data_IF_325058350805
#
_entry.id   IF_325058350805
#
_cell.length_a   1.000
_cell.length_b   1.000
_cell.length_c   1.000
_cell.angle_alpha   90.00
_cell.angle_beta   90.00
_cell.angle_gamma   90.00
#
_symmetry.space_group_name_H-M   'P 1'
#
loop_
_entity.id
_entity.type
_entity.pdbx_description
1 polymer ?
#
# COMPACT_ATOMS: atom_id res chain seq x y z
N UNK A 1 10.28 -62.16 1.77
CA UNK A 1 11.02 -60.85 1.95
C UNK A 1 10.34 -59.60 1.21
N UNK A 2 8.97 -58.66 2.06
CA UNK A 2 9.82 -57.90 2.78
C UNK A 2 10.54 -56.78 1.63
N UNK A 3 9.59 -55.17 1.56
CA UNK A 3 9.27 -54.74 2.69
C UNK A 3 8.56 -53.22 1.49
N UNK A 4 7.95 -52.74 2.42
CA UNK A 4 7.96 -51.04 2.64
C UNK A 4 7.17 -50.36 0.96
N UNK A 5 6.48 -49.27 1.10
CA UNK A 5 6.02 -48.00 2.32
C UNK A 5 4.99 -47.34 1.86
N UNK A 6 4.38 -46.90 2.73
CA UNK A 6 3.17 -46.08 2.45
C UNK A 6 3.38 -44.62 2.03
N UNK A 7 2.58 -44.17 1.38
CA UNK A 7 2.60 -42.80 1.16
C UNK A 7 0.93 -42.16 0.82
N UNK A 8 0.53 -41.23 1.87
CA UNK A 8 -0.56 -40.67 1.83
C UNK A 8 -0.10 -39.63 1.08
N UNK A 9 -1.07 -39.15 -0.03
CA UNK A 9 -0.91 -37.91 -0.46
C UNK A 9 -2.17 -36.94 0.21
N UNK A 10 -1.71 -36.20 0.52
CA UNK A 10 -2.64 -34.63 0.75
C UNK A 10 -3.15 -33.94 0.03
N UNK A 11 -4.56 -34.21 -0.45
CA UNK A 11 -4.80 -32.81 -1.68
C UNK A 11 -4.42 -31.80 -0.89
N UNK A 12 -3.66 -30.76 -1.81
CA UNK A 12 -3.89 -29.54 -1.89
C UNK A 12 -5.24 -28.54 -2.26
N UNK A 13 -5.64 -28.26 -1.11
CA UNK A 13 -6.94 -27.19 -1.80
C UNK A 13 -6.96 -26.27 -3.40
N UNK A 14 -6.69 -26.54 -3.67
CA UNK A 14 -7.12 -26.08 -5.36
C UNK A 14 -8.29 -25.28 -5.12
N UNK A 15 -7.94 -23.26 -4.84
CA UNK A 15 -8.96 -22.53 -5.21
C UNK A 15 -8.55 -22.01 -6.52
N UNK A 16 -8.49 -22.74 -7.42
CA UNK A 16 -8.67 -22.66 -9.05
C UNK A 16 -10.47 -22.44 -8.96
N UNK A 17 -10.58 -21.47 -9.77
CA UNK A 17 -11.61 -21.26 -10.32
C UNK A 17 -11.74 -22.17 -11.28
N UNK A 18 -12.88 -23.25 -10.96
CA UNK A 18 -12.72 -24.43 -11.64
C UNK A 18 -14.07 -24.35 -11.78
N UNK A 19 -14.83 -25.18 -13.03
CA UNK A 19 -15.71 -25.58 -14.04
C UNK A 19 -16.54 -25.00 -13.59
N UNK A 20 -17.86 -24.67 -14.00
CA UNK A 20 -19.41 -24.44 -14.12
C UNK A 20 -20.21 -24.78 -13.51
N UNK A 21 -21.05 -24.38 -12.89
CA UNK A 21 -22.65 -24.22 -13.16
C UNK A 21 -23.22 -22.95 -12.89
N UNK A 22 -23.44 -21.65 -13.56
CA UNK A 22 -24.14 -20.42 -13.55
C UNK A 22 -24.73 -19.93 -12.09
N UNK A 23 -24.01 -19.31 -11.12
CA UNK A 23 -24.74 -17.72 -11.31
C UNK A 23 -23.75 -17.02 -11.17
N UNK A 24 -22.39 -16.90 -11.73
CA UNK A 24 -21.03 -15.87 -12.35
C UNK A 24 -21.55 -15.07 -13.16
N UNK A 25 -21.29 -14.00 -13.48
CA UNK A 25 -21.86 -12.95 -14.73
C UNK A 25 -21.43 -13.29 -15.73
N UNK A 26 -21.88 -12.68 -16.61
CA UNK A 26 -21.72 -12.86 -18.72
C UNK A 26 -19.93 -13.07 -19.15
N UNK A 27 -19.81 -14.00 -19.64
CA UNK A 27 -18.30 -14.35 -19.91
C UNK A 27 -18.28 -13.86 -21.89
N UNK A 28 -17.89 -13.36 -22.40
CA UNK A 28 -17.46 -13.73 -23.57
C UNK A 28 -16.27 -13.36 -24.17
N UNK A 29 -15.66 -14.96 -24.42
CA UNK A 29 -14.31 -15.35 -25.17
C UNK A 29 -14.15 -16.22 -25.52
N UNK A 30 -12.67 -16.77 -25.55
CA UNK A 30 -12.06 -18.10 -25.59
C UNK A 30 -11.92 -19.16 -24.61
N UNK A 31 -12.00 -20.48 -24.53
CA UNK A 31 -11.87 -21.37 -23.28
C UNK A 31 -10.92 -22.01 -23.88
N UNK A 32 -10.05 -22.63 -22.59
CA UNK A 32 -9.17 -23.69 -23.09
C UNK A 32 -9.56 -24.91 -22.58
N UNK A 33 -9.35 -26.22 -23.63
CA UNK A 33 -9.51 -27.59 -23.00
C UNK A 33 -10.29 -28.23 -21.60
N UNK A 34 -9.95 -27.68 -20.75
CA UNK A 34 -10.84 -27.91 -19.52
C UNK A 34 -11.80 -26.70 -19.17
N UNK A 35 -12.13 -26.19 -20.42
CA UNK A 35 -13.29 -24.93 -20.32
C UNK A 35 -13.14 -23.73 -19.23
N UNK A 36 -11.70 -23.58 -19.34
CA UNK A 36 -11.49 -22.52 -18.49
C UNK A 36 -11.55 -21.12 -19.50
N UNK A 37 -11.31 -20.18 -18.53
CA UNK A 37 -11.31 -18.68 -19.53
C UNK A 37 -10.08 -18.72 -20.09
N UNK A 38 -10.22 -18.53 -21.58
CA UNK A 38 -8.60 -17.96 -22.18
C UNK A 38 -8.22 -17.47 -23.34
N UNK A 39 -7.64 -16.79 -23.52
CA UNK A 39 -7.16 -15.37 -24.42
C UNK A 39 -7.66 -14.64 -24.22
N UNK A 40 -8.47 -13.65 -24.88
CA UNK A 40 -9.16 -12.37 -24.79
C UNK A 40 -10.65 -12.81 -24.73
N UNK A 41 -11.00 -12.26 -23.81
CA UNK A 41 -12.36 -12.06 -22.78
C UNK A 41 -12.63 -10.66 -22.49
N UNK A 42 -14.34 -10.62 -22.56
CA UNK A 42 -14.96 -9.73 -21.30
C UNK A 42 -15.87 -10.32 -20.39
N UNK A 43 -15.67 -10.53 -18.92
CA UNK A 43 -16.30 -11.00 -18.29
C UNK A 43 -17.26 -9.44 -17.40
N UNK A 44 -18.57 -9.96 -17.22
CA UNK A 44 -18.91 -9.39 -15.92
C UNK A 44 -18.87 -10.13 -14.49
N UNK A 45 -18.36 -9.61 -13.51
CA UNK A 45 -17.93 -10.76 -12.34
C UNK A 45 -19.31 -10.16 -11.04
N UNK A 46 -19.17 -11.40 -10.77
CA UNK A 46 -20.53 -11.20 -10.10
C UNK A 46 -20.94 -10.20 -8.45
N UNK A 47 -19.98 -9.63 -8.13
CA UNK A 47 -19.57 -7.94 -8.05
C UNK A 47 -20.26 -7.09 -8.61
N UNK A 48 -20.22 -7.46 -10.25
CA UNK A 48 -20.64 -6.15 -10.87
C UNK A 48 -19.38 -5.33 -11.59
N UNK A 49 -17.94 -5.84 -11.37
CA UNK A 49 -17.08 -5.56 -12.32
C UNK A 49 -16.92 -5.59 -13.58
N UNK A 50 -16.66 -5.69 -14.45
CA UNK A 50 -16.28 -5.97 -15.59
C UNK A 50 -14.76 -5.87 -15.82
N UNK A 51 -14.41 -6.76 -16.16
CA UNK A 51 -12.92 -7.28 -17.21
C UNK A 51 -13.06 -7.09 -18.39
N UNK A 52 -12.10 -6.44 -19.22
CA UNK A 52 -11.70 -7.18 -20.42
C UNK A 52 -10.75 -7.01 -20.76
N UNK A 53 -9.98 -8.28 -21.09
CA UNK A 53 -8.46 -8.54 -21.29
C UNK A 53 -8.06 -9.86 -21.75
N UNK A 54 -7.03 -10.23 -21.48
CA UNK A 54 -6.71 -11.44 -21.63
C UNK A 54 -6.61 -12.31 -20.33
N UNK A 55 -6.51 -13.56 -20.56
CA UNK A 55 -6.69 -15.17 -19.93
C UNK A 55 -6.05 -16.32 -19.70
N UNK A 56 -5.66 -16.61 -19.06
CA UNK A 56 -4.93 -17.98 -19.08
C UNK A 56 -4.90 -18.85 -17.73
N UNK A 57 -5.78 -20.04 -17.97
CA UNK A 57 -5.91 -21.07 -17.36
C UNK A 57 -7.31 -20.33 -16.17
N UNK A 58 -8.19 -19.80 -16.47
CA UNK A 58 -9.33 -19.35 -15.95
C UNK A 58 -8.90 -18.01 -15.28
N UNK A 59 -7.58 -17.81 -14.83
CA UNK A 59 -7.12 -16.30 -14.47
C UNK A 59 -7.04 -15.14 -15.35
N UNK A 60 -6.98 -13.99 -14.72
CA UNK A 60 -6.23 -12.50 -15.30
C UNK A 60 -4.75 -12.81 -16.07
N UNK A 61 -4.49 -12.12 -16.92
CA UNK A 61 -3.25 -12.53 -17.26
C UNK A 61 -2.88 -11.67 -18.57
N UNK A 62 -2.24 -11.52 -18.57
CA UNK A 62 -1.42 -10.26 -19.76
C UNK A 62 -2.12 -8.56 -19.53
N UNK A 63 -2.02 -8.23 -21.01
CA UNK A 63 -2.95 -6.45 -20.16
C UNK A 63 -4.90 -6.96 -20.40
N UNK A 64 -4.78 -6.22 -19.79
CA UNK A 64 -5.98 -5.97 -19.76
C UNK A 64 -7.04 -4.51 -18.97
N UNK A 65 -8.23 -4.21 -19.19
CA UNK A 65 -8.94 -3.17 -18.50
C UNK A 65 -10.04 -3.82 -17.35
N UNK A 66 -9.71 -3.37 -16.07
CA UNK A 66 -10.67 -3.78 -15.02
C UNK A 66 -11.09 -2.12 -14.55
N UNK A 67 -12.82 -2.61 -14.44
CA UNK A 67 -13.92 -1.66 -14.58
C UNK A 67 -14.61 -2.15 -12.97
N UNK A 68 -14.11 -1.05 -11.93
CA UNK A 68 -15.10 -1.67 -10.36
C UNK A 68 -16.16 -0.84 -10.76
N UNK A 69 -17.46 -1.83 -10.04
CA UNK A 69 -18.45 -1.02 -9.99
C UNK A 69 -18.38 0.78 -8.86
N UNK A 70 -17.36 0.97 -8.34
CA UNK A 70 -17.56 2.18 -7.30
C UNK A 70 -17.00 3.04 -8.45
N UNK A 71 -16.32 2.64 -9.92
CA UNK A 71 -16.37 4.02 -10.79
C UNK A 71 -14.49 3.59 -10.88
N UNK A 72 -13.64 3.24 -9.73
CA UNK A 72 -12.26 2.90 -10.15
C UNK A 72 -12.02 2.14 -11.42
N UNK A 73 -10.66 2.43 -11.99
CA UNK A 73 -10.45 1.44 -13.19
C UNK A 73 -8.85 1.25 -13.58
N UNK A 74 -8.34 0.18 -13.91
CA UNK A 74 -7.23 -0.38 -13.63
C UNK A 74 -7.01 -0.59 -15.33
N UNK A 75 -6.42 0.00 -16.27
CA UNK A 75 -5.03 -0.34 -16.89
C UNK A 75 -4.16 -0.83 -17.27
N UNK A 76 -3.87 -2.35 -17.78
CA UNK A 76 -2.47 -3.04 -17.43
C UNK A 76 -2.06 -4.03 -17.50
N UNK A 77 -1.25 -4.52 -17.30
CA UNK A 77 -0.74 -6.24 -17.15
C UNK A 77 -0.97 -6.62 -16.01
N UNK A 78 -1.15 -8.04 -16.44
CA UNK A 78 -2.09 -9.15 -15.10
C UNK A 78 -1.06 -10.12 -14.95
N UNK A 79 -0.92 -10.76 -13.96
CA UNK A 79 -0.10 -12.20 -14.29
C UNK A 79 -1.26 -12.80 -12.42
N UNK A 80 -1.50 -13.76 -13.32
CA UNK A 80 -2.34 -14.94 -12.50
C UNK A 80 -2.97 -14.40 -11.15
N UNK A 81 -4.48 -13.47 -12.08
CA UNK A 81 -5.21 -13.09 -11.34
C UNK A 81 -4.68 -11.43 -10.98
N UNK A 82 -3.70 -10.98 -10.47
CA UNK A 82 -2.90 -10.47 -9.75
C UNK A 82 -2.54 -8.51 -10.72
N UNK A 83 -2.75 -7.43 -10.34
CA UNK A 83 -2.02 -6.57 -11.22
C UNK A 83 -0.47 -6.74 -10.98
N UNK A 84 0.35 -6.27 -12.20
CA UNK A 84 1.68 -6.93 -12.29
C UNK A 84 1.91 -6.03 -13.56
N UNK A 85 3.64 -5.63 -13.69
CA UNK A 85 3.92 -4.85 -14.57
C UNK A 85 3.61 -3.67 -14.64
N UNK A 86 3.26 -3.01 -16.11
CA UNK A 86 3.20 -1.41 -16.47
C UNK A 86 1.72 -1.35 -16.00
N UNK A 87 0.81 -0.51 -15.54
CA UNK A 87 -0.42 0.21 -15.94
C UNK A 87 -0.85 1.51 -14.75
N UNK A 88 -2.08 1.59 -15.68
CA UNK A 88 -2.72 3.01 -14.60
C UNK A 88 -3.71 2.70 -13.70
N UNK A 89 -3.77 3.20 -12.93
CA UNK A 89 -5.08 3.06 -11.81
C UNK A 89 -5.97 4.55 -11.63
N UNK A 90 -6.68 4.69 -12.23
CA UNK A 90 -8.10 5.52 -11.32
C UNK A 90 -8.73 5.11 -10.79
N UNK A 91 -8.26 5.72 -9.34
CA UNK A 91 -9.24 5.73 -8.28
C UNK A 91 -10.58 6.59 -8.35
N UNK A 92 -11.61 6.26 -7.50
CA UNK A 92 -12.92 6.64 -7.53
C UNK A 92 -12.95 8.35 -7.13
N UNK A 93 -11.90 8.96 -6.15
CA UNK A 93 -11.98 10.28 -5.64
C UNK A 93 -11.41 10.92 -6.89
N UNK A 94 -10.62 10.31 -8.46
CA UNK A 94 -10.16 11.11 -9.26
C UNK A 94 -8.78 11.13 -9.49
N UNK A 95 -8.08 10.83 -8.48
CA UNK A 95 -6.50 10.47 -8.00
C UNK A 95 -6.24 9.54 -9.27
N UNK A 96 -5.02 8.96 -9.95
CA UNK A 96 -4.54 8.69 -10.65
C UNK A 96 -2.80 7.98 -10.16
N UNK A 97 -2.51 6.88 -10.09
CA UNK A 97 -1.21 6.46 -10.41
C UNK A 97 -0.81 5.65 -12.09
N UNK A 98 0.28 5.94 -12.62
CA UNK A 98 0.47 5.48 -13.64
C UNK A 98 2.19 4.91 -13.64
N UNK A 99 2.27 3.81 -13.27
CA UNK A 99 3.39 3.22 -12.97
C UNK A 99 3.57 1.77 -13.18
N UNK A 100 4.71 1.06 -12.60
CA UNK A 100 4.71 -0.48 -12.24
C UNK A 100 4.17 -0.79 -11.05
N UNK A 101 3.72 -1.95 -11.34
CA UNK A 101 2.97 -3.11 -10.09
C UNK A 101 3.59 -4.05 -9.88
N UNK A 102 3.26 -5.17 -8.61
CA UNK A 102 3.76 -6.13 -8.24
C UNK A 102 2.96 -6.81 -7.20
N UNK A 103 2.15 -7.37 -7.58
CA UNK A 103 1.10 -8.37 -7.10
C UNK A 103 0.49 -7.38 -6.26
N UNK A 104 -0.20 -6.50 -7.05
CA UNK A 104 -1.71 -5.70 -6.47
C UNK A 104 -0.80 -4.02 -5.57
N UNK A 105 0.26 -4.39 -5.86
CA UNK A 105 0.90 -2.76 -4.89
C UNK A 105 1.63 -2.54 -6.59
N UNK A 106 1.78 -0.92 -5.88
CA UNK A 106 2.41 0.01 -6.66
C UNK A 106 4.16 0.07 -6.07
N UNK A 107 4.78 -0.53 -7.02
CA UNK A 107 6.37 -0.99 -7.10
C UNK A 107 7.07 -0.13 -8.17
N UNK A 108 8.57 -0.33 -7.86
CA UNK A 108 9.16 0.34 -9.10
C UNK A 108 9.22 1.79 -9.68
N UNK A 109 9.50 1.92 -11.01
CA UNK A 109 9.24 3.70 -10.96
C UNK A 109 7.90 3.91 -11.12
N UNK A 110 6.84 5.15 -10.78
CA UNK A 110 5.76 5.30 -10.98
C UNK A 110 5.47 6.85 -10.35
N UNK A 111 4.14 7.35 -11.22
CA UNK A 111 4.14 8.73 -10.75
C UNK A 111 2.28 8.73 -10.23
N UNK A 112 2.24 9.70 -9.07
CA UNK A 112 0.86 9.70 -8.45
C UNK A 112 0.16 10.98 -9.16
N UNK A 113 -1.18 11.42 -9.02
CA UNK A 113 -1.51 12.39 -9.51
C UNK A 113 -2.53 12.53 -8.63
N UNK A 114 -2.40 13.41 -7.53
CA UNK A 114 -3.52 13.58 -5.98
C UNK A 114 -4.78 14.54 -6.68
N UNK A 115 -6.05 14.16 -6.18
CA UNK A 115 -6.87 14.93 -6.27
C UNK A 115 -6.72 16.85 -6.39
N UNK A 116 -6.15 16.88 -5.41
CA UNK A 116 -5.67 18.04 -4.98
C UNK A 116 -4.67 19.06 -5.93
N UNK A 117 -4.36 18.07 -6.64
CA UNK A 117 -3.15 18.39 -7.87
C UNK A 117 -1.83 18.41 -7.82
N UNK A 118 -1.42 18.09 -6.39
CA UNK A 118 -0.11 17.31 -6.23
C UNK A 118 0.40 16.59 -7.25
N UNK A 119 1.61 16.05 -7.22
CA UNK A 119 1.98 14.83 -8.33
C UNK A 119 3.21 14.80 -7.61
N UNK A 120 3.44 13.35 -7.43
CA UNK A 120 4.46 12.46 -7.04
C UNK A 120 4.99 11.94 -8.07
N UNK A 121 6.14 11.91 -8.40
CA UNK A 121 6.89 11.20 -9.35
C UNK A 121 8.35 10.65 -8.86
N UNK A 122 8.60 9.31 -8.86
CA UNK A 122 9.49 8.83 -8.32
C UNK A 122 9.90 6.94 -8.08
N UNK A 123 10.37 7.15 -6.97
CA UNK A 123 10.38 5.25 -6.74
C UNK A 123 9.21 4.99 -5.54
N UNK A 124 8.85 3.48 -5.86
CA UNK A 124 7.51 2.88 -5.09
C UNK A 124 8.20 1.22 -4.71
N UNK A 125 8.21 0.97 -3.35
CA UNK A 125 8.04 0.22 -3.12
C UNK A 125 7.00 -0.22 -1.66
N UNK A 126 6.52 -1.36 -2.31
CA UNK A 126 5.16 -2.29 -1.33
C UNK A 126 3.92 -1.38 -1.33
N UNK A 127 3.79 -0.58 -2.09
CA UNK A 127 2.57 0.12 -2.10
C UNK A 127 3.10 1.75 -1.94
N UNK A 128 4.28 2.10 -0.85
CA UNK A 128 4.28 2.94 -0.92
C UNK A 128 5.83 4.04 -1.51
N UNK A 129 5.80 5.23 -1.20
CA UNK A 129 6.88 6.16 -1.73
C UNK A 129 8.29 5.94 -1.15
N UNK A 130 9.20 5.29 -1.72
CA UNK A 130 10.82 4.96 -1.46
C UNK A 130 11.92 4.97 -2.38
N UNK A 131 13.09 5.43 -1.88
CA UNK A 131 13.88 5.94 -2.95
C UNK A 131 14.01 7.34 -3.49
N UNK A 132 14.55 7.64 -4.65
CA UNK A 132 14.43 8.64 -4.83
C UNK A 132 13.00 9.04 -5.71
N UNK A 133 12.47 10.46 -5.11
CA UNK A 133 11.49 10.90 -5.81
C UNK A 133 11.23 12.46 -5.57
N UNK A 134 10.41 13.02 -6.54
CA UNK A 134 10.03 14.47 -6.72
C UNK A 134 8.42 14.66 -6.45
N UNK A 135 8.06 15.04 -5.13
CA UNK A 135 6.96 15.98 -5.20
C UNK A 135 6.39 16.92 -5.60
N UNK A 136 5.30 17.43 -5.88
CA UNK A 136 5.08 18.85 -6.70
C UNK A 136 3.81 19.22 -5.68
N UNK A 137 3.80 20.37 -5.01
CA UNK A 137 2.85 20.99 -4.36
C UNK A 137 2.32 21.84 -5.27
N UNK A 138 0.99 21.74 -5.60
CA UNK A 138 0.56 22.87 -6.77
C UNK A 138 0.04 23.44 -6.50
N UNK A 139 -0.77 24.10 -5.01
CA UNK A 139 -0.84 24.90 -4.45
C UNK A 139 -0.19 26.00 -3.92
N UNK A 140 0.86 25.61 -3.44
CA UNK A 140 2.03 26.23 -2.79
C UNK A 140 3.11 26.51 -4.12
N UNK A 141 3.02 25.76 -5.37
CA UNK A 141 4.12 26.10 -6.24
C UNK A 141 5.53 25.94 -5.40
N UNK A 142 5.33 24.55 -4.48
CA UNK A 142 6.72 23.85 -4.28
C UNK A 142 6.72 22.84 -4.35
N UNK A 143 8.49 22.64 -4.67
CA UNK A 143 8.83 21.21 -5.33
C UNK A 143 9.55 20.63 -3.97
N UNK A 144 9.85 19.41 -3.66
CA UNK A 144 10.37 18.79 -2.93
C UNK A 144 10.83 17.66 -3.75
N UNK A 145 12.31 17.42 -3.86
CA UNK A 145 13.01 16.26 -4.33
C UNK A 145 13.97 15.55 -3.65
N UNK A 146 13.68 14.39 -3.15
CA UNK A 146 14.82 14.07 -2.14
C UNK A 146 14.42 12.64 -2.19
N UNK A 147 15.01 12.04 -1.15
CA UNK A 147 15.11 10.34 -0.27
C UNK A 147 13.68 10.33 0.21
N UNK A 148 12.69 9.45 0.07
CA UNK A 148 11.70 8.92 0.92
C UNK A 148 11.69 7.34 1.26
N UNK A 149 11.33 7.09 2.52
CA UNK A 149 11.42 6.05 3.68
C UNK A 149 9.89 5.67 3.96
N UNK A 150 9.05 4.72 3.38
CA UNK A 150 7.78 4.19 3.84
C UNK A 150 6.65 5.31 4.15
N UNK A 151 7.03 6.11 2.27
CA UNK A 151 5.77 7.10 2.43
C UNK A 151 6.58 8.78 2.90
N UNK A 152 7.73 8.71 3.57
CA UNK A 152 8.07 10.18 4.14
C UNK A 152 9.39 10.50 3.96
N UNK A 153 9.44 11.73 3.89
CA UNK A 153 10.56 12.00 3.51
C UNK A 153 11.94 11.44 4.23
N UNK A 154 13.32 11.10 4.11
CA UNK A 154 13.53 11.02 4.74
C UNK A 154 15.45 10.63 4.00
N UNK A 155 16.50 11.21 4.96
CA UNK A 155 17.63 11.78 4.09
C UNK A 155 17.88 12.43 3.58
N UNK A 156 19.09 12.98 2.60
CA UNK A 156 19.41 14.54 1.71
C UNK A 156 17.77 14.66 0.61
N UNK A 157 17.61 16.13 0.59
CA UNK A 157 16.57 16.74 -0.10
C UNK A 157 16.37 17.82 0.01
N UNK A 158 15.56 18.19 -1.45
CA UNK A 158 15.66 20.25 -1.57
C UNK A 158 14.24 19.90 -1.77
N UNK A 159 14.39 21.00 -1.41
CA UNK A 159 12.84 21.95 -1.41
C UNK A 159 12.72 23.59 -2.35
N UNK A 160 12.27 23.50 -3.20
CA UNK A 160 12.29 24.57 -4.09
C UNK A 160 10.95 25.60 -3.83
N UNK A 161 11.16 26.83 -3.54
CA UNK A 161 10.44 27.30 -3.51
C UNK A 161 10.12 28.39 -4.47
N UNK A 162 10.98 28.23 -5.92
CA UNK A 162 10.78 29.40 -7.31
C UNK A 162 11.71 30.83 -6.56
N UNK A 163 11.74 30.99 -5.25
CA UNK A 163 12.47 32.20 -5.43
C UNK A 163 14.06 31.61 -4.56
N UNK A 164 14.09 30.87 -3.63
CA UNK A 164 15.01 30.32 -3.15
C UNK A 164 14.67 28.42 -2.95
N UNK A 165 15.90 27.84 -2.50
CA UNK A 165 16.00 26.59 -2.07
C UNK A 165 16.52 26.31 -0.81
N UNK A 166 15.80 25.46 -0.47
CA UNK A 166 16.81 24.71 0.48
C UNK A 166 17.26 23.71 0.33
N UNK A 167 18.35 23.47 0.28
CA UNK A 167 19.11 21.58 0.12
C UNK A 167 19.39 21.75 1.93
N UNK A 168 19.26 20.01 2.15
CA UNK A 168 19.59 19.65 3.56
C UNK A 168 18.97 18.38 3.87
N UNK A 169 18.79 18.15 5.08
CA UNK A 169 18.37 16.91 5.69
C UNK A 169 17.35 16.92 6.01
N UNK A 170 16.27 15.10 5.70
CA UNK A 170 14.93 15.03 6.36
C UNK A 170 15.24 14.09 7.24
N UNK A 171 14.28 14.07 7.96
CA UNK A 171 14.23 13.02 9.44
C UNK A 171 12.42 12.48 9.89
N UNK A 172 11.82 11.40 9.04
CA UNK A 172 10.73 11.43 9.09
C UNK A 172 9.59 12.85 9.26
N UNK A 173 9.97 13.15 8.05
CA UNK A 173 9.24 14.39 6.80
C UNK A 173 9.95 15.98 7.57
N UNK A 174 10.42 15.45 8.68
CA UNK A 174 10.79 16.89 9.48
C UNK A 174 13.01 17.67 8.80
N UNK A 175 12.62 18.69 8.80
CA UNK A 175 14.19 19.12 8.36
C UNK A 175 14.96 18.98 9.58
N UNK A 176 15.91 18.14 8.97
CA UNK A 176 17.17 18.09 10.83
C UNK A 176 18.48 18.10 9.83
N UNK A 177 18.99 19.13 10.99
CA UNK A 177 20.84 18.77 11.22
C UNK A 177 20.98 20.15 10.05
N UNK A 178 22.61 19.98 9.60
CA UNK A 178 23.18 20.99 8.41
C UNK A 178 22.18 20.95 7.53
N UNK A 179 22.11 22.26 6.96
CA UNK A 179 22.17 22.71 5.57
C UNK A 179 22.16 23.82 4.98
N UNK A 180 21.79 24.39 3.73
CA UNK A 180 21.78 25.80 3.25
C UNK A 180 20.71 25.99 2.30
N UNK A 181 20.24 27.58 2.47
CA UNK A 181 19.44 28.11 1.32
C UNK A 181 20.23 28.92 0.49
N UNK A 182 19.65 28.42 -0.73
CA UNK A 182 20.57 29.25 -2.13
C UNK A 182 19.43 30.17 -2.11
N UNK A 183 19.61 31.45 -2.41
CA UNK A 183 18.85 32.48 -3.16
C UNK A 183 19.09 33.35 -3.91
N UNK A 184 18.36 34.61 -4.82
CA UNK A 184 19.17 35.19 -5.69
C UNK A 184 19.20 34.62 -7.16
N UNK A 185 18.66 33.73 -7.48
CA UNK A 185 19.44 32.98 -8.43
C UNK A 185 20.17 32.42 -8.31
N UNK A 186 20.93 31.52 -7.29
CA UNK A 186 22.39 31.01 -6.66
C UNK A 186 23.36 32.03 -6.58
N UNK A 187 23.12 32.85 -6.33
CA UNK A 187 24.33 33.90 -6.27
C UNK A 187 24.98 33.86 -4.87
N UNK A 188 23.98 33.83 -3.47
CA UNK A 188 23.84 33.53 -2.21
C UNK A 188 23.70 32.48 -1.75
N UNK A 189 24.59 31.86 -0.55
CA UNK A 189 24.25 30.93 -0.02
C UNK A 189 23.77 31.31 1.64
N UNK A 190 22.48 30.81 2.66
CA UNK A 190 22.89 31.20 3.70
C UNK A 190 23.09 29.55 4.55
N UNK A 191 24.07 29.39 5.28
CA UNK A 191 24.65 28.21 5.83
C UNK A 191 24.07 28.26 6.89
N UNK A 192 23.16 27.06 7.99
CA UNK A 192 22.77 27.07 9.17
C UNK A 192 22.10 24.99 9.47
N UNK A 193 21.51 25.12 10.42
CA UNK A 193 21.18 23.75 10.86
C UNK A 193 19.54 24.03 11.10
N UNK A 194 19.01 22.58 11.06
CA UNK A 194 17.65 22.37 11.77
C UNK A 194 17.92 21.83 12.71
N UNK A 195 17.08 22.05 14.04
CA UNK A 195 17.12 21.95 15.06
C UNK A 195 15.15 21.36 15.44
N UNK A 196 14.96 20.08 15.77
CA UNK A 196 13.55 19.72 15.69
C UNK A 196 13.35 19.73 17.56
N UNK A 197 12.48 20.97 17.83
CA UNK A 197 12.17 20.77 19.31
C UNK A 197 11.25 20.26 20.19
N UNK A 198 10.21 20.30 20.93
CA UNK A 198 9.37 19.57 21.50
C UNK A 198 9.01 20.95 21.97
N UNK A 199 7.10 21.28 21.54
CA UNK A 199 6.62 22.39 21.57
C UNK A 199 5.00 21.27 22.46
N UNK A 200 5.08 21.36 23.11
CA UNK A 200 3.36 21.38 23.86
C UNK A 200 2.14 22.23 23.72
N UNK A 201 2.78 23.35 23.24
CA UNK A 201 0.98 24.15 22.68
C UNK A 201 1.38 23.91 21.56
N UNK A 202 2.34 23.56 20.74
CA UNK A 202 1.99 22.65 19.26
C UNK A 202 2.02 21.30 19.72
N UNK A 203 1.35 20.48 20.56
CA UNK A 203 0.56 19.19 20.15
C UNK A 203 -0.64 19.70 19.51
N UNK A 204 -0.45 19.25 18.18
CA UNK A 204 -1.79 20.40 17.42
C UNK A 204 -3.37 20.06 17.72
N UNK A 205 -3.86 21.30 18.58
CA UNK A 205 -5.12 21.02 18.16
C UNK A 205 -5.75 21.50 17.04
N UNK A 206 -6.56 20.78 16.10
CA UNK A 206 -6.66 21.07 14.79
C UNK A 206 -6.32 20.32 13.64
N UNK A 207 -5.84 19.00 14.01
CA UNK A 207 -5.62 17.82 12.79
C UNK A 207 -7.12 17.66 12.35
N UNK A 208 -8.07 18.00 12.63
CA UNK A 208 -9.75 17.91 12.59
C UNK A 208 -10.05 18.72 11.47
N UNK A 209 -9.10 20.29 11.11
CA UNK A 209 -9.39 21.31 10.41
C UNK A 209 -8.43 21.56 9.04
N UNK A 210 -7.60 20.30 8.51
CA UNK A 210 -7.11 20.39 7.73
C UNK A 210 -7.94 18.80 6.94
N UNK A 211 -9.48 19.23 7.03
CA UNK A 211 -10.15 18.71 6.17
C UNK A 211 -9.37 18.51 4.53
N UNK A 212 -8.43 18.02 4.50
CA UNK A 212 -8.54 17.26 3.08
C UNK A 212 -10.10 16.16 2.90
N UNK A 213 -11.09 17.27 2.59
CA UNK A 213 -12.24 16.02 1.97
C UNK A 213 -11.66 15.18 0.52
N UNK A 214 -11.38 14.29 1.46
CA UNK A 214 -12.50 13.05 1.10
C UNK A 214 -11.86 11.88 1.79
N UNK A 215 -13.24 11.19 2.16
CA UNK A 215 -13.44 9.87 3.15
C UNK A 215 -13.13 8.70 1.96
N UNK A 216 -11.86 8.36 2.36
CA UNK A 216 -12.51 6.64 1.98
C UNK A 216 -11.80 6.21 3.27
N UNK A 217 -12.07 5.12 3.81
CA UNK A 217 -11.43 4.40 4.77
C UNK A 217 -10.90 2.94 3.88
N UNK A 218 -9.02 3.50 3.92
CA UNK A 218 -8.11 2.16 3.42
C UNK A 218 -6.80 2.33 3.42
N UNK A 219 -6.64 3.74 3.59
CA UNK A 219 -5.06 4.03 3.17
C UNK A 219 -4.68 4.19 4.58
N UNK A 220 -3.34 3.72 4.71
CA UNK A 220 -2.73 3.57 5.96
C UNK A 220 -1.64 5.05 6.02
N UNK A 221 -1.62 6.03 4.95
CA UNK A 221 -0.93 6.62 4.53
C UNK A 221 -1.17 8.16 5.05
N UNK A 222 -1.25 7.91 6.52
CA UNK A 222 -1.07 9.41 6.69
C UNK A 222 -0.61 9.09 8.59
N UNK A 223 0.41 9.22 8.44
CA UNK A 223 1.17 9.09 9.68
C UNK A 223 2.17 10.70 9.72
N UNK A 224 1.08 11.94 10.23
CA UNK A 224 1.69 13.02 9.31
C UNK A 224 3.35 13.34 10.15
N UNK A 225 3.22 14.88 10.58
CA UNK A 225 4.88 14.91 11.19
C UNK A 225 4.54 14.88 12.50
N UNK A 226 5.16 14.42 13.32
CA UNK A 226 5.26 13.93 14.95
C UNK A 226 4.71 15.20 15.77
N UNK A 227 3.72 14.72 16.52
CA UNK A 227 3.28 15.66 16.99
C UNK A 227 4.17 16.64 18.11
N UNK A 228 3.72 18.05 18.51
CA UNK A 228 4.44 18.68 19.10
C UNK A 228 5.98 19.03 18.87
N UNK A 229 6.45 18.66 17.56
CA UNK A 229 7.69 18.52 17.16
C UNK A 229 7.35 20.45 16.40
N UNK A 230 8.49 21.14 16.93
CA UNK A 230 8.86 22.55 15.67
C UNK A 230 10.07 22.56 15.14
N UNK A 231 10.13 22.48 13.79
CA UNK A 231 11.27 22.33 13.29
C UNK A 231 12.00 23.79 13.36
N UNK A 232 13.04 24.33 13.71
CA UNK A 232 13.59 25.80 14.06
C UNK A 232 14.85 25.63 13.15
N UNK A 233 15.18 26.65 12.34
CA UNK A 233 16.03 27.07 11.36
C UNK A 233 17.32 28.13 12.39
N UNK A 234 18.33 27.75 12.68
CA UNK A 234 19.41 28.31 13.52
C UNK A 234 20.90 28.68 11.94
N UNK A 235 20.56 30.00 11.14
CA UNK A 235 21.08 30.85 10.72
C UNK A 235 22.75 30.78 11.41
N UNK A 236 23.92 30.68 10.24
CA UNK A 236 25.18 30.86 10.63
C UNK A 236 25.96 31.60 10.22
N UNK A 237 25.97 31.87 8.98
CA UNK A 237 26.86 32.30 8.19
C UNK A 237 26.02 32.77 6.54
N UNK A 238 26.55 33.91 6.03
CA UNK A 238 26.15 33.99 4.41
C UNK A 238 27.34 34.05 3.87
N UNK A 239 27.46 33.51 2.47
CA UNK A 239 28.37 33.48 1.51
C UNK A 239 28.01 33.74 0.16
N UNK A 240 28.84 33.53 -0.90
CA UNK A 240 28.50 33.67 -1.96
C UNK A 240 28.55 31.75 -2.20
N UNK A 241 27.43 31.90 -3.69
CA UNK A 241 27.30 30.48 -3.78
C UNK A 241 28.04 29.96 -4.05
N UNK A 242 28.76 28.25 -3.68
CA UNK A 242 29.29 27.83 -3.59
C UNK A 242 28.74 25.87 -3.56
N UNK A 243 29.24 25.56 -5.28
CA UNK A 243 28.27 24.55 -5.34
C UNK A 243 28.92 22.99 -4.53
N UNK A 244 29.99 23.33 -3.77
CA UNK A 244 30.96 22.28 -3.05
C UNK A 244 30.60 22.35 -2.10
N UNK A 245 29.85 23.46 -1.49
CA UNK A 245 29.11 23.20 -0.24
C UNK A 245 27.94 23.07 -0.39
N UNK A 246 27.45 22.39 -0.71
CA UNK A 246 25.82 21.47 -0.87
C UNK A 246 25.66 20.52 -0.15
N UNK A 247 25.09 20.32 0.67
CA UNK A 247 24.33 18.71 1.17
C UNK A 247 25.22 17.75 -0.22
N UNK A 248 25.38 16.47 0.36
CA UNK A 248 25.08 15.41 -1.16
C UNK A 248 23.73 15.49 -1.47
N UNK A 249 24.08 15.00 -2.92
CA UNK A 249 22.33 14.87 -3.68
C UNK A 249 22.27 13.41 -3.11
N UNK A 250 20.50 13.58 -3.29
CA UNK A 250 19.87 12.40 -2.62
C UNK A 250 19.66 11.29 -3.52
N UNK A 251 20.58 10.11 -3.19
CA UNK A 251 20.45 8.50 -3.75
C UNK A 251 19.45 7.41 -4.03
N UNK A 252 19.17 7.18 -5.05
CA UNK A 252 18.26 5.95 -4.41
C UNK A 252 18.52 5.03 -3.84
N UNK A 253 17.83 4.78 -2.86
CA UNK A 253 17.59 3.98 -1.51
C UNK A 253 17.82 2.61 -2.37
N UNK A 254 18.69 1.43 -1.89
CA UNK A 254 18.70 0.12 -2.48
C UNK A 254 17.99 -0.71 -1.41
N UNK A 255 17.10 -1.00 -2.49
CA UNK A 255 15.58 -2.10 -2.74
C UNK A 255 16.43 -3.62 -2.44
N UNK A 256 16.53 -4.09 -0.84
CA UNK A 256 16.64 -5.27 -0.91
C UNK A 256 15.48 -6.03 -0.94
N UNK A 257 14.92 -6.77 -2.01
CA UNK A 257 14.08 -7.98 -2.25
C UNK A 257 14.58 -8.68 -1.72
N UNK A 258 14.27 -9.03 -0.75
CA UNK A 258 14.75 -10.82 -0.08
C UNK A 258 14.39 -11.67 -1.00
N UNK A 259 14.91 -12.84 -1.50
CA UNK A 259 14.61 -13.75 -2.01
C UNK A 259 12.86 -14.25 -1.62
N UNK A 260 11.85 -14.43 -2.27
CA UNK A 260 10.77 -14.61 -1.86
C UNK A 260 11.08 -15.48 -0.64
N UNK A 261 10.05 -14.91 0.30
CA UNK A 261 10.41 -15.55 1.55
C UNK A 261 8.34 -15.85 1.63
N UNK A 262 8.13 -17.11 2.32
CA UNK A 262 6.74 -17.92 2.64
C UNK A 262 6.30 -17.13 3.39
N UNK A 263 6.71 -15.77 3.94
CA UNK A 263 6.10 -15.26 4.81
C UNK A 263 5.10 -13.72 3.97
N UNK A 264 5.81 -12.74 3.20
CA UNK A 264 5.63 -12.15 2.49
C UNK A 264 4.51 -13.04 1.62
N UNK A 265 4.52 -14.34 1.09
CA UNK A 265 3.11 -14.70 0.28
C UNK A 265 1.98 -14.91 1.70
N UNK A 266 2.08 -15.17 2.70
CA UNK A 266 1.19 -16.03 3.43
C UNK A 266 0.48 -14.54 4.26
N UNK A 267 1.36 -13.22 4.65
CA UNK A 267 0.86 -11.99 4.99
C UNK A 267 0.22 -11.35 3.90
N UNK A 268 0.66 -11.81 2.77
CA UNK A 268 -0.64 -11.17 1.03
C UNK A 268 -1.85 -12.20 1.33
N UNK A 269 -1.80 -13.23 1.57
CA UNK A 269 -2.51 -14.10 1.76
C UNK A 269 -4.14 -13.79 2.92
N UNK A 270 -3.03 -13.63 3.92
CA UNK A 270 -4.25 -12.92 4.85
C UNK A 270 -4.80 -12.02 4.74
N UNK A 271 -4.23 -11.03 4.02
CA UNK A 271 -5.05 -9.74 3.52
C UNK A 271 -6.29 -9.71 2.59
N UNK A 272 -6.12 -10.87 2.07
CA UNK A 272 -7.72 -11.28 0.98
C UNK A 272 -8.93 -12.00 1.77
N UNK A 273 -8.65 -12.40 3.24
CA UNK A 273 -9.23 -13.13 4.01
C UNK A 273 -10.52 -11.73 4.31
N UNK A 274 -9.68 -10.71 4.72
CA UNK A 274 -10.74 -9.55 5.32
C UNK A 274 -11.36 -8.91 4.62
N UNK A 275 -11.38 -9.05 3.66
CA UNK A 275 -11.83 -7.82 2.20
C UNK A 275 -12.89 -8.85 1.82
N UNK A 276 -12.92 -10.02 2.59
CA UNK A 276 -13.90 -10.99 1.69
C UNK A 276 -15.34 -11.78 2.65
N UNK A 277 -15.54 -11.08 4.19
CA UNK A 277 -16.88 -11.70 4.56
C UNK A 277 -17.45 -10.62 5.18
N UNK A 278 -17.78 -9.71 4.17
CA UNK A 278 -19.88 -9.21 5.07
C UNK A 278 -20.69 -10.08 4.90
N UNK A 279 -20.62 -10.50 5.55
CA UNK A 279 -22.61 -11.99 5.61
C UNK A 279 -22.59 -11.58 7.35
N UNK A 280 -23.31 -11.00 8.28
CA UNK A 280 -23.98 -10.96 9.33
C UNK A 280 -25.07 -12.27 9.45
N UNK A 281 -24.25 -13.43 10.16
CA UNK A 281 -25.77 -14.55 10.37
C UNK A 281 -25.72 -13.92 11.89
N UNK A 282 -26.62 -13.37 12.37
CA UNK A 282 -27.44 -13.81 13.33
C UNK A 282 -28.05 -14.76 13.42
N UNK A 283 -27.74 -15.92 14.67
CA UNK A 283 -28.41 -16.69 15.47
C UNK A 283 -28.90 -18.58 14.63
N UNK A 284 -28.39 -19.12 15.47
CA UNK A 284 -29.62 -19.98 16.33
C UNK A 284 -28.62 -20.44 17.56
N UNK A 285 -29.03 -20.58 18.69
CA UNK A 285 -28.95 -21.17 19.51
C UNK A 285 -29.65 -22.76 19.79
N UNK A 286 -29.36 -23.81 19.13
CA UNK A 286 -29.74 -25.21 19.81
C UNK A 286 -28.85 -25.92 19.56
N UNK A 287 -29.45 -26.53 21.43
CA UNK A 287 -28.59 -27.39 22.16
C UNK A 287 -28.16 -28.69 21.48
N UNK A 288 -27.23 -29.62 21.51
CA UNK A 288 -26.39 -30.87 21.40
C UNK A 288 -26.66 -31.11 22.85
N UNK A 289 -26.62 -32.85 23.20
CA UNK A 289 -26.76 -33.52 24.19
C UNK A 289 -25.61 -34.08 24.36
N UNK A 290 -25.30 -34.21 25.45
CA UNK A 290 -23.69 -35.04 26.01
C UNK A 290 -24.38 -36.72 25.68
N UNK A 291 -23.49 -37.48 25.83
CA UNK A 291 -23.25 -38.27 25.45
C UNK A 291 -24.09 -39.80 26.41
N UNK A 292 -24.70 -40.71 26.45
CA UNK A 292 -25.05 -41.66 27.05
C UNK A 292 -23.93 -43.04 26.94
N UNK A 293 -23.62 -43.57 27.17
CA UNK A 293 -23.98 -44.76 27.94
C UNK A 293 -22.37 -45.43 28.69
N UNK A 294 -22.39 -46.04 30.12
CA UNK A 294 -22.96 -46.95 30.68
C UNK A 294 -22.98 -47.08 32.05
N UNK A 295 -23.51 -47.55 32.98
CA UNK A 295 -24.08 -48.10 34.31
C UNK A 295 -22.79 -48.03 35.52
N UNK A 296 -22.77 -47.55 36.52
CA UNK A 296 -22.25 -48.49 37.90
C UNK A 296 -22.69 -47.91 39.47
N UNK A 297 -23.97 -48.42 39.85
CA UNK A 297 -24.29 -48.57 41.21
C UNK A 297 -24.37 -47.22 42.41
N UNK A 298 -25.65 -47.33 42.91
CA UNK A 298 -25.66 -46.96 44.19
C UNK A 298 -24.96 -45.79 45.30
N UNK A 299 -25.93 -45.56 45.96
CA UNK A 299 -25.87 -44.91 47.30
C UNK A 299 -25.08 -43.94 47.94
N UNK A 300 -25.24 -42.78 48.55
CA UNK A 300 -25.90 -42.54 49.82
C UNK A 300 -25.84 -40.59 50.08
N UNK A 301 -26.70 -40.27 50.87
CA UNK A 301 -26.61 -39.09 51.71
C UNK A 301 -26.08 -37.87 51.50
N UNK A 302 -26.19 -36.19 51.09
CA UNK A 302 -26.54 -35.20 51.99
C UNK A 302 -25.28 -35.20 53.12
N UNK A 303 -25.06 -33.65 53.89
CA UNK A 303 -25.04 -32.24 52.88
C UNK A 303 -23.42 -31.76 54.06
N UNK A 304 -23.71 -30.21 53.32
CA UNK A 304 -23.41 -29.13 54.09
C UNK A 304 -21.64 -28.47 54.72
N UNK A 305 -21.57 -27.71 54.85
CA UNK A 305 -21.46 -26.15 54.16
C UNK A 305 -20.26 -25.54 53.70
N UNK A 306 -20.55 -24.32 53.27
CA UNK A 306 -19.60 -22.66 53.46
C UNK A 306 -19.00 -22.83 54.13
N UNK A 307 -17.53 -22.05 53.31
CA UNK A 307 -16.99 -20.96 54.07
C UNK A 307 -16.25 -20.72 52.50
#
# INVERSE_FOLDING_TARGET
>A
MSTDEDEEDVKPEDAGEGPEPYPYGKYEGGRDDQLDRHGFGRAVLPNGDIYEGHYSHGKRHGRGLYVLKNGARYDGEWKKGLKYGTGMFIYPDGSKYVGEWKRDLKQGKGTYYYVNGDTYEGSWYKGFRHGYGTYIYKSLNVIHTGNWKDGRMEGPGIIDYGCYKYHGKFEKNLPKGPGCFVFDNNKFMQHGFYVNLRNPAFDYVGADKLALEDTNLESPEYRGNPRGIVPLWRARSVSLYNAELLPPEPLDLPIVDSQESLIDIIGYLQRFDQDGVGGKAEEEEQHLPSPVTEKGDATEEMPIPIN
#
